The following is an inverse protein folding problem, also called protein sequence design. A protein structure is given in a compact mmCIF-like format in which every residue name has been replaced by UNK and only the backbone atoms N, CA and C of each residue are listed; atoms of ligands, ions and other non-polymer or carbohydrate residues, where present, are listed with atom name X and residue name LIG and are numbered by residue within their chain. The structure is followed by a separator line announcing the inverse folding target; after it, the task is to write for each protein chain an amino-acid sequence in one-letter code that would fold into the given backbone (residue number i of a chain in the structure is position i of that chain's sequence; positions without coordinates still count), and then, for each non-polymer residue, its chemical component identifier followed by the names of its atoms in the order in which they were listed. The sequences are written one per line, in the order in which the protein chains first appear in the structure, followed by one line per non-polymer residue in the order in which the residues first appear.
data_IF_514165686148
#
_entry.id   IF_514165686148
#
_cell.length_a   1.000
_cell.length_b   1.000
_cell.length_c   1.000
_cell.angle_alpha   90.00
_cell.angle_beta   90.00
_cell.angle_gamma   90.00
#
_symmetry.space_group_name_H-M   'P 1'
#
loop_
_entity.id
_entity.type
_entity.pdbx_description
1 polymer ?
#
# COMPACT_ATOMS: atom_id res chain seq x y z
N UNK A 1 18.64 -7.39 -6.79
CA UNK A 1 18.93 -8.59 -6.13
C UNK A 1 17.70 -9.28 -5.83
N UNK A 2 16.76 -10.07 -6.89
CA UNK A 2 15.19 -10.95 -6.86
C UNK A 2 15.55 -11.69 -6.14
N UNK A 3 14.21 -11.55 -4.89
CA UNK A 3 13.87 -11.94 -3.70
C UNK A 3 13.26 -13.51 -4.01
N UNK A 4 14.45 -14.64 -4.12
CA UNK A 4 14.16 -16.10 -4.30
C UNK A 4 12.72 -16.19 -3.18
N UNK A 5 11.36 -17.27 -3.71
CA UNK A 5 10.62 -17.50 -2.83
C UNK A 5 10.85 -17.58 -1.25
N UNK A 6 10.55 -16.74 -0.47
CA UNK A 6 10.69 -17.09 1.32
C UNK A 6 11.33 -16.06 1.70
N UNK A 7 12.28 -15.13 0.84
CA UNK A 7 13.30 -14.09 1.11
C UNK A 7 12.42 -12.95 1.69
N UNK A 8 12.65 -12.29 2.82
CA UNK A 8 11.78 -11.15 3.18
C UNK A 8 12.34 -9.96 3.01
N UNK A 9 11.22 -9.01 1.79
CA UNK A 9 12.25 -7.72 1.51
C UNK A 9 12.59 -6.90 2.42
N UNK A 10 13.51 -6.08 1.87
CA UNK A 10 14.25 -5.27 2.82
C UNK A 10 13.08 -4.01 3.70
N UNK A 11 12.27 -3.58 2.93
CA UNK A 11 11.28 -2.89 3.20
C UNK A 11 10.33 -3.75 4.03
N UNK A 12 9.81 -4.94 4.03
CA UNK A 12 9.35 -5.21 5.11
C UNK A 12 9.46 -5.53 6.22
N UNK A 13 11.14 -6.42 6.06
CA UNK A 13 11.65 -6.04 7.08
C UNK A 13 12.13 -4.85 8.19
N UNK A 14 12.64 -3.85 7.57
CA UNK A 14 12.53 -2.54 8.22
C UNK A 14 11.02 -2.33 8.42
N UNK A 15 10.12 -2.30 8.49
CA UNK A 15 8.75 -2.22 8.51
C UNK A 15 7.83 -2.82 9.42
N UNK A 16 7.00 -1.70 10.43
CA UNK A 16 6.59 -2.49 11.65
C UNK A 16 6.02 -3.36 11.38
N UNK A 17 5.34 -4.26 12.40
CA UNK A 17 5.25 -5.78 12.00
C UNK A 17 3.56 -5.43 11.90
N UNK A 18 2.73 -4.61 12.33
CA UNK A 18 1.62 -4.17 11.96
C UNK A 18 0.99 -3.42 11.02
N UNK A 19 -0.03 -3.84 10.15
CA UNK A 19 -0.19 -3.41 9.12
C UNK A 19 -0.58 -2.50 8.73
N UNK A 20 -1.25 -1.43 9.87
CA UNK A 20 -1.94 -0.47 9.97
C UNK A 20 -2.95 -0.09 9.74
N UNK A 21 -3.67 1.08 10.16
CA UNK A 21 -5.14 1.25 10.33
C UNK A 21 -5.34 2.88 9.75
N UNK A 22 -4.69 3.65 10.04
CA UNK A 22 -4.26 5.32 9.76
C UNK A 22 -4.38 5.22 8.30
N UNK A 23 -4.57 6.06 7.13
CA UNK A 23 -3.84 6.60 6.39
C UNK A 23 -2.92 7.78 6.30
N UNK A 24 -1.45 7.79 5.82
CA UNK A 24 -0.86 9.00 6.37
C UNK A 24 -1.43 10.35 5.94
N UNK A 25 -1.37 11.33 6.82
CA UNK A 25 -1.92 12.81 7.19
C UNK A 25 -3.75 12.88 6.73
N UNK A 26 -4.17 11.98 6.69
CA UNK A 26 -5.72 12.20 7.27
C UNK A 26 -5.91 12.34 8.19
N UNK A 27 -7.24 13.15 8.70
CA UNK A 27 -7.54 13.86 10.23
C UNK A 27 -6.62 12.87 11.12
N UNK A 28 -7.49 11.28 11.23
CA UNK A 28 -7.33 10.44 12.16
C UNK A 28 -6.31 10.27 12.59
N UNK A 29 -5.30 9.98 11.13
CA UNK A 29 -3.64 9.82 11.38
C UNK A 29 -3.08 11.16 12.26
N UNK A 30 -3.41 12.37 11.91
CA UNK A 30 -2.74 13.71 12.55
C UNK A 30 -3.47 13.60 14.02
N UNK A 31 -4.76 13.26 14.29
CA UNK A 31 -5.51 13.30 15.35
C UNK A 31 -4.44 12.74 16.27
N UNK A 32 -3.72 11.16 16.08
CA UNK A 32 -2.84 10.20 16.75
C UNK A 32 -1.39 10.30 16.65
N UNK A 33 -1.23 11.18 15.81
CA UNK A 33 0.23 11.70 15.75
C UNK A 33 0.52 12.53 16.72
N UNK A 34 -0.50 13.48 16.77
CA UNK A 34 -1.15 15.35 17.64
C UNK A 34 -0.56 14.53 19.16
N UNK A 35 -1.69 13.06 19.29
CA UNK A 35 -1.12 13.26 20.88
C UNK A 35 0.38 12.09 21.01
N UNK A 36 0.98 11.54 20.04
CA UNK A 36 2.17 10.92 20.25
C UNK A 36 3.38 12.30 20.64
N UNK A 37 2.81 13.55 19.26
CA UNK A 37 4.13 14.25 19.46
C UNK A 37 3.97 15.06 20.62
N UNK A 38 2.69 15.82 21.65
CA UNK A 38 2.46 16.60 22.38
C UNK A 38 3.24 15.67 23.90
N UNK A 39 2.84 14.64 23.31
CA UNK A 39 3.09 13.34 25.01
C UNK A 39 5.39 13.43 24.29
N UNK A 40 5.82 12.87 23.31
CA UNK A 40 7.14 13.54 23.23
C UNK A 40 8.01 14.59 23.24
N UNK A 41 7.39 15.50 23.23
CA UNK A 41 8.07 16.97 23.68
C UNK A 41 8.12 17.35 24.96
N UNK A 42 6.71 17.03 25.77
CA UNK A 42 6.38 17.23 27.05
C UNK A 42 7.32 16.30 27.28
N UNK A 43 7.62 15.41 27.56
CA UNK A 43 8.74 14.48 28.42
C UNK A 43 9.78 14.98 27.89
N UNK A 44 10.11 15.72 26.86
CA UNK A 44 11.42 16.49 27.05
C UNK A 44 11.64 17.65 26.77
N UNK A 45 10.45 18.47 27.76
CA UNK A 45 10.37 20.03 27.86
C UNK A 45 11.84 20.72 27.71
N UNK A 46 12.53 20.49 29.12
CA UNK A 46 13.79 20.67 29.40
C UNK A 46 14.80 20.68 28.34
N UNK A 47 14.62 19.92 27.41
CA UNK A 47 15.69 19.46 26.48
C UNK A 47 15.22 20.18 25.32
N UNK A 48 14.12 20.88 25.11
CA UNK A 48 13.73 21.73 24.16
C UNK A 48 13.76 23.14 24.00
N UNK A 49 13.98 23.23 25.52
CA UNK A 49 13.90 25.04 25.83
C UNK A 49 14.49 26.11 25.37
N UNK A 50 15.78 25.91 24.40
CA UNK A 50 16.40 26.37 23.49
C UNK A 50 16.36 26.28 22.02
N UNK A 51 15.18 25.43 22.11
CA UNK A 51 14.64 24.93 20.58
C UNK A 51 13.89 26.32 19.85
N UNK A 52 14.89 26.99 19.10
CA UNK A 52 14.35 27.86 18.21
C UNK A 52 12.83 27.39 17.44
N UNK A 53 12.05 28.93 17.26
CA UNK A 53 10.23 28.27 16.73
C UNK A 53 10.94 27.78 15.24
N UNK A 54 10.13 26.52 14.76
CA UNK A 54 10.21 25.48 13.92
C UNK A 54 9.06 25.04 13.44
N UNK A 55 9.15 24.97 12.08
CA UNK A 55 7.64 24.01 11.46
C UNK A 55 7.89 23.42 10.28
N UNK A 56 7.14 22.06 10.79
CA UNK A 56 7.49 21.16 9.48
C UNK A 56 6.16 20.98 8.67
N UNK A 57 6.24 20.69 7.51
CA UNK A 57 4.69 20.60 6.81
C UNK A 57 5.32 19.21 5.88
N UNK A 58 4.96 18.22 5.83
CA UNK A 58 4.79 17.11 5.09
C UNK A 58 3.36 17.07 3.84
N UNK A 59 3.81 16.56 2.43
CA UNK A 59 2.68 16.97 1.75
C UNK A 59 2.58 15.34 0.62
N UNK A 60 1.38 14.96 0.77
CA UNK A 60 1.77 13.28 0.47
C UNK A 60 0.74 13.55 -1.25
N UNK A 61 1.43 13.70 -1.91
CA UNK A 61 0.11 13.73 -3.66
C UNK A 61 -0.25 12.40 -3.62
N UNK A 62 -1.46 12.06 -4.90
CA UNK A 62 -1.77 10.98 -5.20
C UNK A 62 -2.61 10.00 -4.09
N UNK A 63 -3.20 10.86 -2.89
CA UNK A 63 -3.71 10.12 -1.89
C UNK A 63 -4.65 9.21 -2.28
N UNK A 64 -5.53 8.21 -1.59
CA UNK A 64 -6.61 7.24 -1.54
C UNK A 64 -7.42 7.71 -1.87
N UNK A 65 -7.99 7.35 -3.73
CA UNK A 65 -9.10 7.63 -3.97
C UNK A 65 -10.36 7.33 -3.32
N UNK A 66 -10.53 6.79 -2.52
CA UNK A 66 -11.85 5.96 -1.64
C UNK A 66 -11.79 7.01 -0.50
N UNK A 67 -10.40 7.96 -0.66
CA UNK A 67 -11.18 9.35 0.52
C UNK A 67 -11.83 10.85 -0.11
N UNK A 68 -11.71 10.50 -1.20
CA UNK A 68 -12.30 11.55 -1.94
C UNK A 68 -12.13 13.03 -1.37
N UNK A 69 -10.76 13.36 -1.10
CA UNK A 69 -10.08 14.29 -0.64
C UNK A 69 -9.04 15.37 -1.51
N UNK A 70 -9.62 15.12 -2.77
CA UNK A 70 -8.47 16.16 -4.10
C UNK A 70 -7.11 15.61 -4.14
N UNK A 71 -5.84 16.73 -4.18
CA UNK A 71 -5.30 15.86 -4.80
C UNK A 71 -3.91 15.35 -4.14
N UNK A 72 -3.92 15.99 -2.86
CA UNK A 72 -3.20 15.89 -1.91
C UNK A 72 -3.91 15.43 -0.64
N UNK A 73 -3.07 14.97 0.39
CA UNK A 73 -2.79 15.23 2.25
C UNK A 73 -1.84 15.26 2.53
N UNK A 74 -2.05 16.46 3.34
CA UNK A 74 -0.91 17.16 4.55
C UNK A 74 -1.09 17.40 5.93
N UNK A 75 -0.20 17.24 6.58
CA UNK A 75 0.19 17.88 8.26
C UNK A 75 1.07 19.07 8.32
N UNK A 76 0.95 18.96 9.30
CA UNK A 76 1.98 20.03 9.95
C UNK A 76 2.27 20.03 11.52
N UNK A 77 3.61 20.54 11.89
CA UNK A 77 3.40 20.49 13.71
C UNK A 77 4.46 21.90 12.95
N UNK A 78 3.72 22.69 14.44
CA UNK A 78 4.96 23.84 14.61
C UNK A 78 5.03 24.30 15.87
N UNK A 79 6.76 24.40 15.85
CA UNK A 79 7.54 24.21 17.28
C UNK A 79 7.51 25.35 17.87
N UNK A 80 7.47 25.82 19.26
CA UNK A 80 8.10 27.21 19.92
C UNK A 80 8.60 26.31 21.08
N UNK A 81 9.47 26.09 21.18
CA UNK A 81 10.32 25.89 21.82
C UNK A 81 9.85 24.21 22.75
N UNK A 82 9.33 24.19 24.22
CA UNK A 82 8.55 23.44 24.49
C UNK A 82 7.47 22.66 24.26
N UNK A 83 6.52 23.69 23.28
CA UNK A 83 5.53 23.27 22.66
C UNK A 83 5.41 23.04 20.97
N UNK A 84 4.29 21.89 21.13
CA UNK A 84 4.27 22.34 19.43
C UNK A 84 2.72 21.75 19.15
N UNK A 85 2.31 22.51 17.83
CA UNK A 85 0.93 22.43 17.50
C UNK A 85 0.90 21.57 16.25
N UNK A 86 0.13 20.97 16.02
CA UNK A 86 -0.13 19.77 15.02
C UNK A 86 -1.37 19.72 14.13
N UNK A 87 -1.24 20.13 12.78
CA UNK A 87 -2.80 20.39 12.34
C UNK A 87 -2.27 19.64 11.00
N UNK A 88 -4.11 19.07 10.33
CA UNK A 88 -3.94 18.84 9.25
C UNK A 88 -3.76 19.99 8.06
N UNK A 89 -3.92 19.49 6.81
CA UNK A 89 -3.29 20.40 6.08
C UNK A 89 -1.92 20.88 5.90
N UNK A 90 -1.83 21.87 4.20
CA UNK A 90 -0.87 22.27 4.12
C UNK A 90 -0.65 23.64 4.50
N UNK A 91 0.67 24.33 4.87
CA UNK A 91 1.39 25.20 4.85
C UNK A 91 1.33 26.48 3.60
N UNK A 92 0.84 27.42 4.03
CA UNK A 92 1.59 28.89 2.78
C UNK A 92 3.06 28.15 3.23
N UNK A 93 3.62 28.72 2.02
CA UNK A 93 5.28 28.43 1.71
C UNK A 93 6.29 28.94 2.61
N UNK A 94 5.73 30.28 2.72
CA UNK A 94 6.37 31.10 3.95
C UNK A 94 6.28 31.08 5.15
N UNK A 95 5.13 30.27 5.39
CA UNK A 95 4.83 29.49 7.20
C UNK A 95 5.85 28.74 7.48
N UNK A 96 6.62 28.21 6.33
CA UNK A 96 7.15 26.71 6.54
C UNK A 96 8.80 26.62 6.28
N UNK A 97 9.32 26.42 7.54
CA UNK A 97 10.79 26.26 7.74
C UNK A 97 11.49 25.00 7.30
N UNK A 98 10.63 23.81 6.89
CA UNK A 98 10.84 22.46 6.34
C UNK A 98 9.72 22.03 5.47
N UNK A 99 9.85 21.81 4.56
CA UNK A 99 8.70 21.05 3.90
C UNK A 99 9.11 20.01 2.92
N UNK A 100 8.14 18.90 2.78
CA UNK A 100 8.74 17.73 2.27
C UNK A 100 7.33 17.47 1.23
N UNK A 101 7.53 17.39 0.00
CA UNK A 101 6.31 16.81 -0.99
C UNK A 101 6.87 15.89 -1.41
N UNK A 102 5.95 14.74 -1.79
CA UNK A 102 6.32 13.63 -2.74
C UNK A 102 4.74 12.71 -2.87
N UNK A 103 4.90 11.30 -3.52
CA UNK A 103 3.87 10.73 -3.52
C UNK A 103 3.43 10.07 -2.38
N UNK A 104 2.06 10.17 -1.50
CA UNK A 104 1.63 9.09 -0.55
C UNK A 104 1.79 8.20 -0.37
N UNK A 105 1.90 7.26 -1.82
CA UNK A 105 1.76 5.78 -1.35
C UNK A 105 3.15 5.46 -0.96
N UNK A 106 4.85 6.31 -1.43
CA UNK A 106 5.92 6.41 -1.52
C UNK A 106 6.32 6.75 0.08
N UNK A 107 5.55 8.21 0.68
CA UNK A 107 5.52 8.62 2.09
C UNK A 107 5.22 7.68 3.43
N UNK A 108 3.80 7.02 2.86
CA UNK A 108 3.03 6.44 3.62
C UNK A 108 4.21 5.00 4.15
N UNK A 109 4.58 4.72 3.26
CA UNK A 109 5.38 3.34 3.37
C UNK A 109 6.94 3.86 4.30
N UNK A 110 7.43 5.35 3.72
CA UNK A 110 8.69 5.56 4.66
C UNK A 110 8.15 5.61 6.35
N UNK A 111 7.05 6.41 6.42
CA UNK A 111 6.12 6.50 7.28
C UNK A 111 5.96 5.17 8.63
N UNK A 112 6.13 4.19 7.64
CA UNK A 112 6.52 2.71 8.17
C UNK A 112 8.14 1.81 8.78
N UNK A 113 8.72 2.55 8.32
CA UNK A 113 10.17 2.09 8.97
C UNK A 113 10.17 2.48 10.57
N UNK A 114 10.39 1.30 10.98
CA UNK A 114 10.34 1.28 12.16
C UNK A 114 11.89 1.40 12.67
N UNK A 115 12.75 2.08 13.69
CA UNK A 115 13.98 2.37 14.18
C UNK A 115 14.08 1.60 15.42
N UNK A 116 13.24 1.79 16.21
CA UNK A 116 13.64 0.49 17.26
C UNK A 116 13.37 -0.89 16.77
N UNK A 117 14.58 -1.66 17.82
CA UNK A 117 14.19 -2.98 17.36
C UNK A 117 14.49 -3.16 15.82
N UNK A 118 14.79 -3.04 14.97
CA UNK A 118 15.39 -3.60 13.91
C UNK A 118 16.82 -2.75 13.25
N UNK A 119 17.53 -4.03 12.70
CA UNK A 119 18.90 -3.37 12.46
C UNK A 119 18.88 -2.02 11.12
N UNK A 120 19.78 -0.87 11.92
CA UNK A 120 19.71 0.30 11.33
C UNK A 120 20.33 0.11 10.08
N UNK A 121 21.15 -1.11 9.34
CA UNK A 121 21.51 -1.16 8.23
C UNK A 121 20.05 -1.41 7.24
N UNK A 122 19.32 -2.26 8.00
CA UNK A 122 18.27 -2.66 6.87
C UNK A 122 17.30 -1.58 6.71
N UNK A 123 17.41 -0.64 8.01
CA UNK A 123 16.19 0.54 7.87
C UNK A 123 17.20 1.14 6.89
N UNK A 124 18.06 1.91 7.00
CA UNK A 124 18.63 2.38 5.66
C UNK A 124 18.90 2.02 4.41
N UNK A 125 18.83 0.65 3.96
CA UNK A 125 18.52 0.12 2.91
C UNK A 125 17.04 0.07 2.33
N UNK A 126 16.17 -0.02 3.31
CA UNK A 126 14.75 0.10 3.10
C UNK A 126 14.28 1.70 2.82
N UNK A 127 15.06 2.25 3.70
CA UNK A 127 14.88 3.83 3.24
C UNK A 127 15.77 4.61 1.53
N UNK A 128 16.59 4.18 1.61
CA UNK A 128 17.36 4.59 0.57
C UNK A 128 16.44 3.96 -0.71
N UNK A 129 16.23 2.78 -0.91
CA UNK A 129 15.01 2.22 -1.98
C UNK A 129 13.76 3.01 -2.06
N UNK A 130 13.34 3.45 -0.84
CA UNK A 130 11.63 4.07 -1.17
C UNK A 130 12.05 5.30 -1.69
N UNK A 131 12.52 6.44 -0.97
CA UNK A 131 13.07 7.74 -1.59
C UNK A 131 13.48 7.65 -3.10
N UNK A 132 14.32 6.99 -3.60
CA UNK A 132 14.18 6.40 -5.01
C UNK A 132 12.76 6.65 -5.82
N UNK A 133 11.96 6.37 -5.22
CA UNK A 133 10.38 5.67 -6.23
C UNK A 133 9.70 7.07 -6.00
N UNK A 134 10.07 8.26 -5.48
CA UNK A 134 9.26 9.20 -5.70
C UNK A 134 10.28 10.49 -6.48
N UNK A 135 9.43 11.54 -6.94
CA UNK A 135 10.19 12.67 -6.99
C UNK A 135 9.45 13.41 -5.90
N UNK A 136 10.45 14.30 -5.57
CA UNK A 136 10.38 15.25 -4.26
C UNK A 136 11.09 16.55 -4.23
N UNK A 137 10.11 17.48 -3.53
CA UNK A 137 10.63 18.46 -3.53
C UNK A 137 10.58 18.80 -1.70
N UNK A 138 12.26 19.24 -1.62
CA UNK A 138 12.42 19.66 -0.20
C UNK A 138 12.72 20.88 -0.23
N UNK A 139 12.56 21.66 0.80
CA UNK A 139 12.48 22.85 1.02
C UNK A 139 12.94 23.34 2.57
N UNK A 140 14.28 23.90 2.74
CA UNK A 140 14.54 23.98 4.21
C UNK A 140 15.21 23.08 4.80
N UNK A 141 15.39 22.95 5.56
CA UNK A 141 16.14 21.65 6.82
C UNK A 141 15.67 21.68 8.12
N UNK A 142 15.70 20.70 8.82
CA UNK A 142 15.34 20.75 9.91
C UNK A 142 16.40 20.82 10.83
N UNK A 143 16.11 21.79 11.91
CA UNK A 143 17.23 22.10 13.28
C UNK A 143 17.97 20.87 13.09
N UNK A 144 19.55 20.62 13.26
CA UNK A 144 20.37 19.91 14.09
C UNK A 144 20.38 20.48 15.73
N UNK A 145 19.43 19.58 15.96
CA UNK A 145 18.70 19.62 17.59
C UNK A 145 18.77 18.24 18.23
N UNK A 146 19.67 17.71 19.08
CA UNK A 146 19.80 16.43 19.44
C UNK A 146 18.34 15.53 19.59
N UNK A 147 17.52 16.79 21.04
CA UNK A 147 16.41 16.26 21.48
C UNK A 147 15.55 16.25 20.37
N UNK A 148 14.94 17.18 19.55
CA UNK A 148 14.26 17.29 18.16
C UNK A 148 14.32 16.37 17.36
N UNK A 149 15.42 15.66 17.34
CA UNK A 149 15.60 14.45 16.56
C UNK A 149 15.08 13.34 16.78
N UNK A 150 15.15 13.12 18.47
CA UNK A 150 14.70 11.82 19.42
C UNK A 150 13.07 11.91 19.15
N UNK A 151 12.95 13.68 19.62
CA UNK A 151 11.24 13.69 19.37
C UNK A 151 10.62 12.94 17.95
N UNK A 152 11.20 13.27 16.57
CA UNK A 152 10.70 13.19 15.84
C UNK A 152 10.80 11.65 15.33
N UNK A 153 12.27 10.77 15.94
CA UNK A 153 11.79 9.62 15.54
C UNK A 153 11.17 8.33 16.84
N UNK A 154 10.64 9.30 18.00
CA UNK A 154 9.76 8.53 18.72
C UNK A 154 8.47 8.75 18.22
N UNK A 155 8.14 9.90 17.52
CA UNK A 155 6.59 10.39 17.01
C UNK A 155 7.08 8.70 15.73
N UNK A 156 7.74 9.16 14.84
CA UNK A 156 8.10 7.94 13.57
C UNK A 156 7.98 6.50 14.55
N UNK A 157 8.45 5.99 15.32
CA UNK A 157 8.36 4.72 15.71
C UNK A 157 7.01 4.33 16.55
N UNK A 158 6.44 5.57 16.52
CA UNK A 158 5.13 5.40 17.66
C UNK A 158 3.88 5.24 16.30
N UNK A 159 4.15 5.88 14.99
CA UNK A 159 3.65 6.24 14.06
C UNK A 159 3.52 4.78 13.24
N UNK A 160 4.72 4.49 12.92
CA UNK A 160 5.01 3.15 12.29
C UNK A 160 3.70 2.03 12.02
N UNK A 161 3.50 1.53 13.21
CA UNK A 161 2.34 0.47 13.45
C UNK A 161 1.09 0.52 12.91
N UNK A 162 1.09 1.84 13.43
CA UNK A 162 -0.88 2.46 12.80
C UNK A 162 -0.77 2.91 11.56
N UNK A 163 0.16 2.95 10.27
CA UNK A 163 0.25 4.20 9.55
C UNK A 163 0.04 2.73 8.59
N UNK A 164 -0.87 2.98 7.80
CA UNK A 164 -1.33 2.08 6.56
C UNK A 164 0.20 2.09 5.48
N UNK A 165 0.72 0.72 4.85
CA UNK A 165 1.05 0.64 3.78
C UNK A 165 0.70 0.69 2.63
N UNK A 166 1.12 1.10 1.44
CA UNK A 166 0.55 1.26 0.37
C UNK A 166 1.73 0.82 -0.78
N UNK A 167 1.38 -0.81 -1.32
CA UNK A 167 2.28 -1.26 -2.14
C UNK A 167 1.61 -1.55 -3.03
N UNK A 168 2.34 -1.54 -4.40
CA UNK A 168 1.99 -2.25 -5.78
C UNK A 168 1.17 -3.31 -5.52
N UNK A 169 -0.27 -3.63 -6.26
CA UNK A 169 -0.97 -4.47 -6.23
C UNK A 169 0.02 -5.74 -6.99
N UNK A 170 -0.33 -6.98 -6.35
CA UNK A 170 -0.24 -8.19 -6.22
C UNK A 170 1.22 -8.40 -6.32
N UNK A 171 2.27 -7.63 -5.75
CA UNK A 171 3.53 -7.70 -5.46
C UNK A 171 3.53 -8.10 -4.27
N UNK A 172 4.98 -9.13 -3.98
CA UNK A 172 5.02 -9.74 -2.80
C UNK A 172 5.25 -8.49 -1.01
N UNK A 173 5.19 -7.99 -1.71
CA UNK A 173 5.03 -6.59 -0.55
C UNK A 173 3.58 -6.20 -0.04
N UNK A 174 2.64 -6.31 -1.13
CA UNK A 174 1.08 -6.44 -1.19
C UNK A 174 0.65 -7.54 -0.82
N UNK A 175 1.06 -8.75 -1.10
CA UNK A 175 0.58 -9.45 -0.31
C UNK A 175 1.52 -9.79 1.09
N UNK A 176 2.05 -9.55 1.66
CA UNK A 176 2.52 -9.83 3.28
C UNK A 176 1.42 -8.78 3.88
N UNK A 177 0.33 -8.10 3.50
CA UNK A 177 -1.03 -7.27 4.20
C UNK A 177 -1.75 -8.44 3.82
N UNK A 178 -2.08 -8.99 3.01
CA UNK A 178 -3.24 -9.79 2.73
C UNK A 178 -3.10 -11.23 3.56
N UNK A 179 -1.71 -11.67 3.92
CA UNK A 179 -0.91 -12.60 4.78
C UNK A 179 -1.67 -12.21 6.17
N UNK A 180 -1.32 -11.22 6.67
CA UNK A 180 -1.37 -10.31 7.85
C UNK A 180 -3.09 -10.05 8.31
N UNK A 181 -3.75 -9.81 7.33
CA UNK A 181 -5.29 -9.75 7.62
C UNK A 181 -5.71 -11.17 7.50
N UNK A 182 -5.46 -11.97 6.40
CA UNK A 182 -6.30 -13.42 6.37
C UNK A 182 -5.85 -14.29 7.91
N UNK A 183 -4.67 -14.03 8.30
CA UNK A 183 -3.71 -14.96 9.55
C UNK A 183 -4.87 -14.38 10.46
N UNK A 184 -4.61 -13.05 11.10
CA UNK A 184 -5.04 -13.07 11.89
C UNK A 184 -6.75 -13.15 12.06
N UNK A 185 -7.35 -13.17 11.13
CA UNK A 185 -8.86 -13.63 10.61
C UNK A 185 -9.14 -14.88 11.14
N UNK A 186 -7.89 -15.95 10.48
CA UNK A 186 -8.08 -17.24 10.76
C UNK A 186 -7.76 -17.69 12.15
N UNK A 187 -6.96 -17.22 13.12
CA UNK A 187 -6.93 -17.32 14.27
C UNK A 187 -8.62 -17.20 14.62
N UNK A 188 -9.20 -15.85 14.51
CA UNK A 188 -10.41 -15.78 15.05
C UNK A 188 -11.12 -16.74 14.46
N UNK A 189 -11.55 -17.40 13.97
CA UNK A 189 -12.46 -18.35 13.35
C UNK A 189 -11.66 -19.79 12.99
N UNK A 190 -10.74 -20.36 13.85
CA UNK A 190 -9.81 -21.45 14.07
C UNK A 190 -10.66 -22.63 13.90
N UNK A 191 -11.52 -22.54 14.88
CA UNK A 191 -12.72 -23.47 15.16
C UNK A 191 -13.12 -24.04 14.49
N UNK A 192 -14.00 -23.16 13.44
CA UNK A 192 -14.99 -23.29 12.65
C UNK A 192 -13.98 -23.57 11.12
N UNK A 193 -12.81 -23.45 10.55
CA UNK A 193 -11.98 -23.83 9.66
C UNK A 193 -11.38 -25.46 9.90
N UNK A 194 -11.12 -25.51 11.02
CA UNK A 194 -10.49 -27.15 11.54
C UNK A 194 -10.49 -28.06 10.73
N UNK A 195 -11.88 -27.81 10.05
CA UNK A 195 -12.22 -29.23 8.74
C UNK A 195 -11.98 -28.81 7.81
N UNK A 196 -11.84 -27.63 7.29
CA UNK A 196 -11.24 -27.51 5.80
C UNK A 196 -9.79 -27.69 5.11
N UNK A 197 -10.69 -28.23 4.14
CA UNK A 197 -9.21 -28.10 2.47
C UNK A 197 -9.48 -27.22 1.49
N UNK A 198 -8.61 -26.62 1.35
CA UNK A 198 -9.27 -25.23 -0.39
C UNK A 198 -8.06 -24.54 -0.20
N UNK A 199 -8.09 -24.31 -1.46
CA UNK A 199 -7.07 -23.58 -2.03
C UNK A 199 -7.67 -22.76 -3.15
N UNK A 200 -7.72 -21.36 -2.46
CA UNK A 200 -7.75 -20.06 -3.65
C UNK A 200 -6.34 -19.74 -4.54
N UNK A 201 -6.50 -18.68 -5.64
CA UNK A 201 -5.67 -18.31 -5.98
C UNK A 201 -5.77 -17.70 -7.36
N UNK A 202 -5.28 -16.00 -7.31
CA UNK A 202 -5.27 -15.55 -8.48
C UNK A 202 -4.08 -15.22 -8.73
N UNK A 203 -4.03 -15.22 -10.29
CA UNK A 203 -2.57 -15.38 -11.13
C UNK A 203 -2.80 -14.26 -12.38
N UNK A 204 -1.71 -13.19 -12.65
CA UNK A 204 -1.74 -12.50 -13.56
C UNK A 204 -0.89 -12.42 -14.61
N UNK A 205 -0.66 -12.44 -15.67
CA UNK A 205 0.04 -12.39 -16.52
C UNK A 205 0.38 -11.18 -17.19
N UNK A 206 1.41 -11.07 -17.87
CA UNK A 206 1.72 -9.74 -18.20
C UNK A 206 1.29 -8.66 -17.51
N UNK A 207 2.18 -8.82 -16.46
CA UNK A 207 2.29 -7.57 -15.50
C UNK A 207 3.67 -6.68 -15.91
N UNK A 208 3.37 -5.20 -15.60
CA UNK A 208 4.61 -4.53 -15.75
C UNK A 208 5.47 -4.28 -15.05
N UNK A 209 6.66 -3.86 -16.50
CA UNK A 209 7.97 -4.12 -15.82
C UNK A 209 8.31 -3.56 -14.30
N UNK A 210 7.77 -2.08 -14.13
CA UNK A 210 8.27 -1.46 -13.10
C UNK A 210 7.82 -2.57 -11.69
N UNK A 211 6.77 -3.15 -11.77
CA UNK A 211 6.64 -3.72 -10.55
C UNK A 211 7.05 -5.43 -10.85
N UNK A 212 7.21 -5.56 -12.26
CA UNK A 212 7.71 -7.26 -11.71
C UNK A 212 8.71 -7.17 -13.02
N UNK A 213 10.04 -6.16 -12.34
CA UNK A 213 10.98 -6.40 -13.81
C UNK A 213 11.56 -7.37 -14.01
N UNK A 214 11.78 -9.13 -13.36
CA UNK A 214 11.95 -10.12 -13.78
C UNK A 214 10.81 -11.01 -14.92
N UNK A 215 10.04 -10.41 -14.91
CA UNK A 215 8.80 -10.77 -15.71
C UNK A 215 7.80 -12.12 -15.18
N UNK A 216 8.02 -12.02 -13.62
CA UNK A 216 7.32 -12.61 -13.17
C UNK A 216 5.64 -12.24 -12.93
N UNK A 217 4.65 -13.33 -12.63
CA UNK A 217 3.78 -13.19 -12.67
C UNK A 217 3.08 -12.72 -11.18
N UNK A 218 2.23 -11.62 -11.31
CA UNK A 218 1.71 -10.95 -10.47
C UNK A 218 0.55 -11.52 -9.56
N UNK A 219 0.25 -12.01 -8.65
CA UNK A 219 -0.57 -12.95 -7.67
C UNK A 219 -0.37 -13.33 -6.61
N UNK A 220 -1.34 -14.11 -5.72
CA UNK A 220 -1.23 -14.63 -4.58
C UNK A 220 -2.25 -15.47 -4.50
N UNK A 221 -2.04 -16.80 -3.61
CA UNK A 221 -2.78 -18.03 -3.02
C UNK A 221 -2.93 -17.73 -2.04
N UNK A 222 -3.94 -18.87 -1.40
CA UNK A 222 -4.33 -19.11 -0.02
C UNK A 222 -4.91 -21.06 -0.15
N UNK A 223 -3.97 -21.00 1.06
CA UNK A 223 -4.30 -22.49 1.27
C UNK A 223 -4.43 -22.67 2.46
N UNK A 224 -5.81 -23.20 2.67
CA UNK A 224 -6.38 -23.94 3.85
C UNK A 224 -6.03 -25.69 4.07
N UNK A 225 -5.56 -25.88 4.92
CA UNK A 225 -5.65 -27.59 5.18
C UNK A 225 -5.62 -27.89 6.67
N UNK A 226 -6.82 -28.03 7.14
CA UNK A 226 -7.11 -28.58 8.42
C UNK A 226 -7.31 -27.32 9.00
N UNK A 227 -7.93 -26.30 8.71
CA UNK A 227 -7.78 -25.15 9.07
C UNK A 227 -6.58 -24.25 9.57
N UNK A 228 -5.51 -24.70 9.12
CA UNK A 228 -4.26 -23.94 9.23
C UNK A 228 -4.06 -23.27 7.73
N UNK A 229 -3.99 -21.78 7.84
CA UNK A 229 -3.82 -20.93 6.25
C UNK A 229 -2.99 -20.87 6.54
N UNK A 230 -2.07 -20.47 5.10
CA UNK A 230 -1.04 -20.88 4.54
C UNK A 230 -0.92 -19.60 3.47
N UNK A 231 -0.52 -18.38 3.20
CA UNK A 231 -0.40 -17.22 2.37
C UNK A 231 0.91 -17.14 1.41
N UNK A 232 0.86 -17.33 -0.09
CA UNK A 232 2.35 -16.92 -0.95
C UNK A 232 1.89 -16.06 -2.14
N UNK A 233 2.91 -15.23 -2.12
CA UNK A 233 3.23 -14.71 -3.70
C UNK A 233 3.09 -15.04 -4.73
N UNK A 234 2.81 -14.19 -5.77
CA UNK A 234 2.75 -15.30 -7.12
C UNK A 234 2.13 -16.28 -7.57
N UNK A 235 2.20 -17.45 -8.48
CA UNK A 235 1.58 -18.30 -8.92
C UNK A 235 1.42 -19.53 -8.02
N UNK A 236 0.33 -20.17 -8.24
CA UNK A 236 0.25 -21.45 -7.17
C UNK A 236 1.61 -21.98 -7.78
N UNK A 237 1.89 -22.89 -6.23
CA UNK A 237 3.46 -23.80 -7.07
C UNK A 237 2.88 -25.09 -7.08
N UNK A 238 3.25 -25.60 -8.24
CA UNK A 238 2.74 -26.81 -8.81
C UNK A 238 2.30 -27.99 -7.61
N UNK A 239 3.20 -28.51 -6.74
CA UNK A 239 2.95 -28.90 -5.39
C UNK A 239 1.28 -28.70 -5.29
N UNK A 240 0.71 -27.74 -4.95
CA UNK A 240 -0.44 -27.57 -4.90
C UNK A 240 -1.61 -27.29 -5.50
N UNK A 241 -1.16 -27.70 -6.59
CA UNK A 241 -2.06 -27.70 -7.78
C UNK A 241 -3.54 -28.99 -7.59
N UNK A 242 -4.28 -29.02 -8.54
CA UNK A 242 -5.13 -27.66 -8.68
C UNK A 242 -5.77 -27.11 -7.33
N UNK A 243 -5.86 -25.56 -7.78
CA UNK A 243 -6.65 -24.81 -7.39
C UNK A 243 -7.89 -25.22 -6.91
N UNK A 244 -8.84 -25.09 -6.20
CA UNK A 244 -10.31 -25.02 -5.83
C UNK A 244 -11.21 -23.77 -6.90
N UNK A 245 -10.68 -22.87 -6.12
CA UNK A 245 -10.83 -21.43 -7.29
C UNK A 245 -9.70 -21.19 -7.61
N UNK A 246 -9.36 -20.78 -8.94
CA UNK A 246 -8.29 -19.79 -9.54
C UNK A 246 -9.23 -18.92 -10.40
N UNK A 247 -8.63 -17.73 -9.98
CA UNK A 247 -8.31 -16.04 -10.91
C UNK A 247 -7.35 -15.91 -11.84
N UNK A 248 -7.80 -16.18 -13.34
CA UNK A 248 -6.49 -16.59 -13.91
C UNK A 248 -6.53 -15.22 -15.52
N UNK A 249 -5.47 -14.61 -15.44
CA UNK A 249 -5.64 -13.19 -16.80
C UNK A 249 -4.55 -12.48 -17.24
N UNK A 250 -4.47 -11.51 -17.96
CA UNK A 250 -3.94 -10.76 -17.80
C UNK A 250 -3.50 -9.65 -16.67
N UNK A 251 -2.71 -8.65 -16.58
CA UNK A 251 -2.53 -7.84 -15.06
C UNK A 251 -3.47 -6.49 -15.38
N UNK A 252 -3.16 -5.98 -16.27
CA UNK A 252 -3.92 -4.33 -16.51
C UNK A 252 -5.51 -4.70 -16.46
N UNK A 253 -6.38 -5.75 -16.60
CA UNK A 253 -7.50 -5.47 -17.11
C UNK A 253 -7.65 -5.80 -15.43
N UNK A 254 -7.44 -6.41 -14.50
CA UNK A 254 -8.05 -6.75 -13.17
C UNK A 254 -7.57 -5.66 -12.06
N UNK A 255 -6.87 -4.75 -12.41
CA UNK A 255 -5.63 -3.53 -11.46
C UNK A 255 -6.98 -2.85 -10.82
N UNK A 256 -8.03 -2.27 -11.80
CA UNK A 256 -9.11 -1.40 -11.50
C UNK A 256 -9.83 -1.95 -10.59
N UNK A 257 -10.17 -3.25 -11.01
CA UNK A 257 -10.82 -4.26 -9.83
C UNK A 257 -10.48 -4.27 -8.77
N UNK A 258 -8.93 -4.55 -8.69
CA UNK A 258 -8.46 -4.82 -7.43
C UNK A 258 -7.80 -4.00 -6.63
N UNK A 259 -8.06 -2.68 -6.50
CA UNK A 259 -7.98 -1.57 -6.16
C UNK A 259 -9.09 -0.70 -5.52
N UNK A 260 -10.38 -1.15 -5.96
CA UNK A 260 -11.63 -0.47 -6.11
C UNK A 260 -11.94 -0.62 -4.38
N UNK A 261 -12.44 0.51 -3.78
CA UNK A 261 -12.80 0.14 -2.38
C UNK A 261 -14.53 0.13 -2.55
N UNK A 262 -15.15 -1.11 -2.19
CA UNK A 262 -16.77 -1.03 -2.85
C UNK A 262 -17.04 -0.25 -1.88
N UNK A 263 -17.08 -0.64 -0.57
CA UNK A 263 -17.60 0.65 0.25
C UNK A 263 -17.70 2.03 0.18
N UNK A 264 -16.84 2.17 0.14
CA UNK A 264 -16.34 3.66 -0.52
C UNK A 264 -17.29 4.23 -1.79
N UNK A 265 -17.62 3.49 -2.71
CA UNK A 265 -18.25 4.25 -4.06
C UNK A 265 -18.79 4.46 -3.88
N UNK A 266 -19.19 5.88 -4.41
CA UNK A 266 -20.40 6.33 -4.99
C UNK A 266 -21.54 5.53 -5.97
N UNK A 267 -22.46 6.11 -6.23
CA UNK A 267 -23.48 4.98 -7.27
C UNK A 267 -23.07 5.54 -8.98
N UNK A 268 -22.41 6.41 -8.81
CA UNK A 268 -22.14 7.20 -10.65
C UNK A 268 -20.62 5.86 -10.31
N UNK A 269 -19.55 6.06 -9.53
CA UNK A 269 -18.75 5.47 -9.89
C UNK A 269 -19.02 3.96 -9.68
N UNK A 270 -19.97 3.08 -9.19
CA UNK A 270 -20.93 1.73 -9.05
C UNK A 270 -21.16 1.32 -10.58
N UNK A 271 -21.69 2.48 -10.96
CA UNK A 271 -22.20 2.09 -12.64
C UNK A 271 -20.57 1.82 -13.63
N UNK A 272 -19.88 2.74 -13.51
CA UNK A 272 -18.40 2.80 -13.96
C UNK A 272 -17.90 1.98 -13.95
N UNK A 273 -17.53 1.33 -12.33
CA UNK A 273 -16.82 -0.03 -12.26
C UNK A 273 -17.85 -1.37 -13.10
N UNK A 274 -19.00 -1.22 -12.54
CA UNK A 274 -19.57 -2.35 -13.56
C UNK A 274 -19.38 -2.54 -14.89
N UNK A 275 -19.28 -1.99 -15.73
CA UNK A 275 -19.15 -1.39 -16.80
C UNK A 275 -17.45 -1.57 -17.18
N UNK A 276 -16.50 -1.53 -16.42
CA UNK A 276 -14.96 -1.83 -16.39
C UNK A 276 -14.90 -3.06 -16.06
N UNK A 277 -15.43 -3.85 -15.01
CA UNK A 277 -15.86 -5.29 -14.76
C UNK A 277 -16.44 -5.83 -15.89
N UNK A 278 -17.40 -5.54 -16.00
CA UNK A 278 -17.76 -6.47 -17.53
C UNK A 278 -16.94 -6.35 -18.66
N UNK A 279 -16.17 -5.53 -19.11
CA UNK A 279 -15.36 -5.50 -19.84
C UNK A 279 -14.04 -6.15 -19.69
N UNK A 280 -13.73 -6.06 -18.32
CA UNK A 280 -12.42 -7.54 -18.14
C UNK A 280 -12.51 -8.84 -18.23
N UNK A 281 -13.75 -9.18 -17.71
CA UNK A 281 -14.49 -10.56 -17.46
C UNK A 281 -15.27 -11.06 -19.20
N UNK A 282 -15.36 -10.26 -19.53
CA UNK A 282 -16.08 -10.45 -20.99
C UNK A 282 -15.23 -11.68 -21.97
N UNK A 283 -15.88 -12.14 -22.42
CA UNK A 283 -15.36 -12.67 -23.88
C UNK A 283 -15.08 -12.25 -24.47
N UNK A 284 -13.51 -12.00 -25.55
CA UNK A 284 -13.17 -11.00 -26.63
C UNK A 284 -13.01 -12.45 -27.64
N UNK A 285 -14.05 -11.41 -28.56
CA UNK A 285 -14.21 -12.17 -29.98
C UNK A 285 -13.01 -11.77 -31.10
N UNK A 286 -12.33 -10.97 -30.89
CA UNK A 286 -10.49 -11.11 -31.59
C UNK A 286 -9.98 -11.79 -30.92
N UNK A 287 -9.74 -11.66 -29.63
CA UNK A 287 -8.83 -12.86 -29.03
C UNK A 287 -8.80 -13.76 -28.75
N UNK A 288 -9.79 -14.32 -29.34
CA UNK A 288 -10.51 -15.86 -29.20
C UNK A 288 -10.68 -16.33 -27.53
N UNK A 289 -10.58 -15.26 -26.74
CA UNK A 289 -10.26 -15.85 -25.22
C UNK A 289 -10.71 -14.94 -24.24
N UNK A 290 -10.89 -14.86 -22.69
CA UNK A 290 -11.34 -13.81 -21.87
C UNK A 290 -10.10 -13.06 -21.37
N UNK A 291 -10.14 -11.78 -20.94
CA UNK A 291 -8.98 -11.34 -20.74
C UNK A 291 -8.24 -11.80 -19.09
N UNK A 292 -9.47 -11.79 -18.47
CA UNK A 292 -9.33 -12.48 -16.75
C UNK A 292 -10.41 -13.66 -16.60
N UNK A 293 -10.08 -14.81 -16.67
CA UNK A 293 -11.02 -15.86 -16.48
C UNK A 293 -11.32 -16.60 -14.89
N UNK A 294 -12.18 -16.92 -14.53
CA UNK A 294 -12.63 -17.46 -12.93
C UNK A 294 -13.01 -18.91 -13.43
N UNK A 295 -12.52 -19.91 -12.59
CA UNK A 295 -12.12 -21.35 -12.86
C UNK A 295 -12.47 -21.89 -11.42
N UNK A 296 -13.00 -23.14 -12.01
CA UNK A 296 -12.57 -24.39 -10.46
C UNK A 296 -11.87 -25.78 -10.91
N UNK A 297 -10.41 -25.21 -10.98
CA UNK A 297 -9.88 -26.72 -11.58
C UNK A 297 -9.86 -28.13 -11.25
N UNK A 298 -9.80 -27.81 -9.09
CA UNK A 298 -9.98 -29.04 -8.77
C UNK A 298 -11.61 -29.73 -8.59
N UNK A 299 -12.27 -29.12 -8.93
CA UNK A 299 -13.56 -29.82 -8.89
C UNK A 299 -14.32 -29.88 -8.10
N UNK A 300 -13.68 -29.52 -6.27
CA UNK A 300 -14.25 -29.32 -4.88
C UNK A 300 -15.51 -28.05 -5.16
N UNK A 301 -15.61 -27.76 -5.71
CA UNK A 301 -16.80 -26.37 -5.49
C UNK A 301 -16.24 -25.12 -4.95
N UNK A 302 -17.47 -24.32 -4.52
CA UNK A 302 -17.26 -23.20 -4.19
C UNK A 302 -16.65 -23.02 -2.69
N UNK A 303 -15.98 -21.79 -2.36
CA UNK A 303 -15.16 -21.51 -1.26
C UNK A 303 -16.32 -21.88 -0.01
N UNK A 304 -15.83 -22.55 1.04
CA UNK A 304 -17.00 -22.88 2.00
C UNK A 304 -17.14 -21.71 3.27
N UNK A 305 -18.43 -21.49 3.52
CA UNK A 305 -18.56 -20.32 3.95
C UNK A 305 -18.15 -19.58 5.05
N UNK A 306 -17.28 -20.76 5.80
CA UNK A 306 -16.62 -20.09 6.96
C UNK A 306 -15.59 -19.18 6.93
N UNK A 307 -14.74 -20.41 5.59
CA UNK A 307 -13.58 -19.79 4.94
C UNK A 307 -14.29 -18.57 4.40
N UNK A 308 -14.96 -18.26 3.46
CA UNK A 308 -15.55 -17.31 2.96
C UNK A 308 -15.77 -15.77 3.86
N UNK A 309 -16.22 -15.97 5.53
CA UNK A 309 -16.00 -15.02 6.07
C UNK A 309 -14.70 -14.62 6.61
N UNK A 310 -13.57 -15.14 6.55
CA UNK A 310 -12.24 -14.67 6.15
C UNK A 310 -12.22 -13.71 5.14
N UNK A 311 -12.34 -14.13 3.75
CA UNK A 311 -11.95 -13.36 2.48
C UNK A 311 -13.38 -12.11 2.71
N UNK A 312 -14.60 -12.03 3.77
CA UNK A 312 -14.97 -10.97 3.26
C UNK A 312 -14.40 -9.66 3.21
N UNK A 313 -13.19 -9.15 4.34
CA UNK A 313 -13.38 -7.75 3.61
C UNK A 313 -11.81 -7.64 3.35
N UNK A 314 -11.45 -8.63 2.64
CA UNK A 314 -10.08 -8.98 2.34
C UNK A 314 -9.50 -7.95 0.91
N UNK A 315 -10.63 -8.19 -0.07
CA UNK A 315 -10.82 -6.98 -1.08
C UNK A 315 -10.43 -5.56 -1.08
N UNK A 316 -11.33 -5.14 0.20
CA UNK A 316 -11.49 -3.60 0.35
C UNK A 316 -10.50 -2.93 1.38
N UNK A 317 -9.92 -3.92 2.09
CA UNK A 317 -9.04 -3.83 2.83
C UNK A 317 -7.99 -3.74 2.34
N UNK A 318 -7.20 -4.89 1.29
CA UNK A 318 -6.21 -4.57 0.14
C UNK A 318 -6.09 -3.36 -0.93
N UNK A 319 -7.81 -3.32 -1.06
CA UNK A 319 -7.82 -2.08 -2.17
C UNK A 319 -7.27 -1.02 -1.67
N UNK A 320 -7.71 -0.12 -0.06
CA UNK A 320 -6.99 0.83 0.65
C UNK A 320 -5.55 1.10 0.28
N UNK A 321 -4.90 -0.10 0.15
CA UNK A 321 -3.66 -0.46 0.15
C UNK A 321 -3.04 0.34 -1.31
N UNK A 322 -4.08 -0.06 -2.66
CA UNK A 322 -3.13 -0.11 -4.01
C UNK A 322 -4.15 1.06 -4.80
N UNK A 323 -5.15 1.59 -4.01
CA UNK A 323 -6.20 2.83 -5.05
C UNK A 323 -5.20 3.80 -5.51
N UNK A 324 -5.57 4.37 -6.45
CA UNK A 324 -4.83 5.56 -7.13
C UNK A 324 -3.36 5.13 -7.58
N UNK A 325 -3.41 3.46 -7.95
CA UNK A 325 -2.39 3.03 -9.10
C UNK A 325 -2.52 2.71 -10.33
N UNK A 326 -1.65 3.05 -11.19
CA UNK A 326 -2.07 2.82 -12.72
C UNK A 326 -1.26 2.40 -13.25
N UNK A 327 -0.94 1.13 -14.02
CA UNK A 327 -0.02 0.81 -14.73
C UNK A 327 0.44 1.70 -16.03
N UNK A 328 -0.42 2.09 -16.56
CA UNK A 328 -0.91 2.72 -18.01
C UNK A 328 0.03 4.03 -17.62
N UNK A 329 0.13 4.68 -16.38
CA UNK A 329 1.42 5.73 -16.39
C UNK A 329 2.47 5.60 -16.67
N UNK A 330 2.91 3.89 -16.40
CA UNK A 330 4.49 3.69 -16.53
C UNK A 330 4.86 2.86 -17.30
N UNK A 331 4.07 2.34 -18.04
CA UNK A 331 3.89 1.16 -19.22
C UNK A 331 3.55 1.66 -20.45
N UNK A 332 4.23 1.73 -21.29
CA UNK A 332 3.64 2.14 -22.57
C UNK A 332 3.05 0.76 -23.59
N UNK A 333 3.50 -0.25 -22.87
CA UNK A 333 3.17 -1.98 -23.43
C UNK A 333 1.71 -2.53 -23.16
N UNK A 334 0.99 -1.30 -22.47
CA UNK A 334 -0.08 -1.47 -22.85
C UNK A 334 -1.14 -1.62 -23.51
N UNK A 335 -2.18 -2.21 -23.73
CA UNK A 335 -3.08 -1.96 -24.93
C UNK A 335 -4.11 -0.41 -25.05
N UNK A 336 -4.39 0.42 -25.67
CA UNK A 336 -5.17 1.31 -25.35
C UNK A 336 -6.25 1.08 -25.15
N UNK A 337 -7.19 -0.52 -24.94
CA UNK A 337 -8.54 -0.50 -24.73
C UNK A 337 -8.40 -0.65 -22.78
N UNK A 338 -6.69 -1.47 -22.26
CA UNK A 338 -6.31 -0.82 -20.95
C UNK A 338 -6.30 0.26 -19.90
N UNK A 339 -5.56 1.09 -21.06
CA UNK A 339 -4.74 2.30 -20.93
C UNK A 339 -5.48 3.39 -20.25
N UNK A 340 -6.85 3.50 -19.89
CA UNK A 340 -7.66 4.53 -19.25
C UNK A 340 -8.14 4.60 -18.12
N UNK A 341 -7.77 5.07 -17.21
CA UNK A 341 -8.19 5.59 -16.05
C UNK A 341 -9.90 5.47 -16.00
N UNK A 342 -10.34 5.29 -14.81
CA UNK A 342 -12.10 5.38 -14.35
C UNK A 342 -11.50 6.45 -13.77
N UNK A 343 -12.61 7.59 -14.13
CA UNK A 343 -12.84 8.77 -13.67
C UNK A 343 -12.84 9.01 -11.88
N UNK A 344 -13.08 7.93 -11.08
CA UNK A 344 -12.69 7.76 -9.23
C UNK A 344 -10.90 7.34 -9.33
N UNK A 345 -10.55 6.87 -9.98
CA UNK A 345 -9.37 6.57 -9.90
C UNK A 345 -8.21 7.29 -9.75
N UNK A 346 -8.48 9.19 -10.11
CA UNK A 346 -7.51 10.22 -9.89
C UNK A 346 -8.52 11.18 -10.38
N UNK A 347 -7.69 11.86 -9.78
CA UNK A 347 -8.14 13.36 -9.69
C UNK A 347 -7.69 14.10 -11.48
N UNK A 348 -8.54 14.72 -12.06
CA UNK A 348 -8.38 14.80 -13.28
C UNK A 348 -6.80 16.13 -13.69
N UNK A 349 -6.45 16.80 -12.91
CA UNK A 349 -4.88 17.49 -12.69
C UNK A 349 -3.91 16.56 -11.66
N UNK A 350 -4.20 15.55 -11.64
CA UNK A 350 -2.91 14.80 -11.11
C UNK A 350 -1.91 14.21 -12.04
N UNK A 351 -0.35 15.13 -11.78
CA UNK A 351 0.63 14.50 -12.66
C UNK A 351 1.26 13.88 -11.95
N UNK A 352 2.13 12.91 -12.27
CA UNK A 352 2.45 11.72 -11.52
C UNK A 352 3.98 12.23 -10.74
N UNK A 353 4.03 11.61 -9.44
CA UNK A 353 4.97 12.06 -8.29
C UNK A 353 5.73 10.66 -7.93
N UNK A 354 5.50 9.26 -8.63
CA UNK A 354 6.38 8.64 -8.84
C UNK A 354 7.29 8.39 -9.84
N UNK A 355 8.28 7.55 -9.50
CA UNK A 355 9.36 7.86 -10.27
C UNK A 355 9.53 6.40 -11.64
N UNK A 356 8.27 5.37 -11.27
CA UNK A 356 8.55 4.22 -12.03
C UNK A 356 8.58 4.22 -14.07
N UNK A 357 9.08 5.70 -14.73
CA UNK A 357 9.20 5.86 -15.77
C UNK A 357 10.09 5.51 -15.41
N UNK A 358 11.27 5.63 -14.65
CA UNK A 358 12.90 5.20 -14.54
C UNK A 358 13.34 4.53 -13.71
N UNK A 359 12.42 3.93 -12.99
CA UNK A 359 13.13 2.85 -12.03
C UNK A 359 12.08 1.94 -11.77
N UNK A 360 12.35 0.92 -11.49
CA UNK A 360 11.41 -0.33 -10.45
C UNK A 360 11.28 -0.27 -9.63
N UNK A 361 9.92 -0.98 -9.03
CA UNK A 361 9.50 -0.54 -7.15
C UNK A 361 10.53 -1.09 -6.18
N UNK A 362 11.78 -1.63 -6.65
CA UNK A 362 12.77 -1.82 -6.21
C UNK A 362 13.92 -1.02 -6.23
N UNK A 363 14.09 0.50 -6.91
CA UNK A 363 14.55 1.08 -6.95
C UNK A 363 16.06 0.83 -7.93
N UNK A 364 15.53 0.21 -8.87
CA UNK A 364 16.87 0.09 -9.87
C UNK A 364 16.19 0.68 -10.59
N UNK A 365 17.67 1.13 -11.55
CA UNK A 365 17.01 1.69 -13.37
C UNK A 365 16.40 0.65 -14.01
N UNK A 366 15.36 1.05 -14.90
CA UNK A 366 14.60 0.40 -16.35
C UNK A 366 15.12 0.72 -17.22
#
# INVERSE_FOLDING_TARGET
MVMANGATSEVLAAMADAIGDLTFASTEWVDAAREVLEAEVGQRAEGLADLAPFTICEVGHNPPAYLHCGTSLAWHARFEGATVTIGTGELDADECNFRMEGDHSVISNLARLQYNGRDPRTVAAAQARLTKLSRWNIQGSLPDHPVLGAVLRALHDAMAPRTMPRFTFMTPEWVSSARHILTTRAEKYAEKIRDIDFTFSEEFTDAPAYAFPDGSHGGFWVRCVKGQVTIGAGPLPTEFEPADLLTKGMYTPVVPVGRTVNAAMTDEEKAEQADYSAAAFRFDKEAGRRPVDQTQPSGRGDMPPDLGRIFVPLHDELSKRTSSELPADFDDSIREAWSKPQAFDRHPSYESWVRYDVVDIYGNDR
#
